data_IF_359135610065
#
_entry.id   IF_359135610065
#
_cell.length_a   1.000
_cell.length_b   1.000
_cell.length_c   1.000
_cell.angle_alpha   90.00
_cell.angle_beta   90.00
_cell.angle_gamma   90.00
#
_symmetry.space_group_name_H-M   'P 1'
#
loop_
_entity.id
_entity.type
_entity.pdbx_description
1 polymer ?
#
# COMPACT_ATOMS: atom_id res chain seq x y z
N UNK A 1 1.34 -21.03 -14.17
CA UNK A 1 -0.10 -20.70 -14.01
C UNK A 1 -1.14 -20.08 -15.03
N UNK A 2 -1.78 -20.78 -15.25
CA UNK A 2 -2.93 -19.82 -16.39
C UNK A 2 -4.13 -19.52 -16.01
N UNK A 3 -3.86 -18.11 -15.38
CA UNK A 3 -4.68 -17.42 -14.50
C UNK A 3 -5.67 -16.26 -16.03
N UNK A 4 -4.61 -15.63 -16.44
CA UNK A 4 -4.84 -15.20 -17.50
C UNK A 4 -5.18 -15.49 -19.31
N UNK A 5 -6.08 -14.23 -19.38
CA UNK A 5 -6.18 -14.81 -21.08
C UNK A 5 -4.83 -14.34 -21.58
N UNK A 6 -4.96 -14.90 -22.87
CA UNK A 6 -4.12 -14.80 -24.27
C UNK A 6 -3.86 -13.82 -24.07
N UNK A 7 -2.81 -13.10 -24.35
CA UNK A 7 -1.65 -11.81 -24.10
C UNK A 7 -2.33 -10.89 -23.40
N UNK A 8 -2.55 -11.58 -21.91
CA UNK A 8 -2.57 -10.64 -20.80
C UNK A 8 -1.49 -10.32 -20.23
N UNK A 9 -1.38 -9.30 -19.12
CA UNK A 9 0.07 -8.76 -18.44
C UNK A 9 -0.25 -9.38 -16.89
N UNK A 10 0.25 -9.80 -16.31
CA UNK A 10 0.19 -10.80 -15.31
C UNK A 10 0.81 -9.92 -13.99
N UNK A 11 0.91 -8.80 -12.81
CA UNK A 11 1.76 -8.57 -11.75
C UNK A 11 1.29 -9.02 -10.06
N UNK A 12 2.16 -9.43 -9.60
CA UNK A 12 2.72 -9.50 -8.26
C UNK A 12 2.29 -8.03 -7.50
N UNK A 13 1.36 -7.54 -7.18
CA UNK A 13 1.42 -6.53 -6.45
C UNK A 13 1.00 -6.12 -5.18
N UNK A 14 1.91 -5.37 -4.21
CA UNK A 14 1.19 -4.59 -3.07
C UNK A 14 0.87 -3.35 -3.18
N UNK A 15 -0.25 -2.65 -2.37
CA UNK A 15 -0.76 -1.34 -2.50
C UNK A 15 0.56 -0.45 -1.58
N UNK A 16 1.53 -0.72 -0.90
CA UNK A 16 2.13 -0.25 -0.23
C UNK A 16 3.87 -0.92 0.08
N UNK A 17 5.13 -0.41 0.41
CA UNK A 17 5.99 -0.74 0.39
C UNK A 17 6.42 -1.28 1.64
N UNK A 18 6.87 -1.96 2.78
CA UNK A 18 6.41 -2.18 4.14
C UNK A 18 8.07 -1.31 4.60
N UNK A 19 9.09 -1.57 3.81
CA UNK A 19 10.01 -0.98 3.66
C UNK A 19 10.13 0.69 3.83
N UNK A 20 8.45 0.91 3.75
CA UNK A 20 8.36 2.93 3.22
C UNK A 20 8.93 2.77 1.72
N UNK A 21 7.94 3.95 1.37
CA UNK A 21 8.24 4.21 0.36
C UNK A 21 10.40 4.26 -0.79
N UNK A 22 10.14 4.11 -1.70
CA UNK A 22 11.49 4.33 -2.12
C UNK A 22 12.53 3.36 -1.20
N UNK A 23 12.57 2.61 -0.72
CA UNK A 23 13.55 1.76 -0.39
C UNK A 23 13.04 0.15 -0.79
N UNK A 24 14.23 -0.58 -0.56
CA UNK A 24 14.26 -2.01 -1.18
C UNK A 24 13.30 -2.41 0.03
N UNK A 25 12.24 -3.43 -0.76
CA UNK A 25 11.48 -4.53 0.08
C UNK A 25 12.27 -5.21 0.96
N UNK A 26 13.59 -5.64 0.86
CA UNK A 26 14.06 -6.34 1.25
C UNK A 26 14.76 -6.37 2.84
N UNK A 27 14.61 -4.73 3.16
CA UNK A 27 14.52 -4.18 4.37
C UNK A 27 13.81 -4.44 5.21
N UNK A 28 12.62 -5.00 4.78
CA UNK A 28 11.12 -5.35 5.51
C UNK A 28 11.40 -6.67 5.51
N UNK A 29 11.05 -7.52 4.42
CA UNK A 29 11.02 -8.82 4.44
C UNK A 29 11.81 -9.56 3.68
N UNK A 30 12.64 -10.67 3.90
CA UNK A 30 13.57 -11.63 3.17
C UNK A 30 12.65 -12.84 2.61
N UNK A 31 11.77 -13.17 3.47
CA UNK A 31 10.98 -14.45 2.64
C UNK A 31 10.35 -14.52 1.60
N UNK A 32 9.88 -13.10 0.83
CA UNK A 32 9.18 -13.23 -0.45
C UNK A 32 10.38 -13.81 -1.95
N UNK A 33 11.66 -13.27 -1.04
CA UNK A 33 12.58 -13.35 -2.67
C UNK A 33 13.05 -15.10 -2.89
N UNK A 34 12.36 -15.65 -1.77
CA UNK A 34 12.18 -17.21 -1.89
C UNK A 34 11.12 -17.48 -3.26
N UNK A 35 10.50 -16.99 -3.95
CA UNK A 35 9.55 -17.17 -4.86
C UNK A 35 9.88 -15.53 -5.66
N UNK A 36 10.05 -14.72 -5.80
CA UNK A 36 10.41 -13.49 -6.66
C UNK A 36 10.83 -12.75 -6.65
N UNK A 37 11.62 -11.86 -7.19
CA UNK A 37 12.30 -10.82 -7.02
C UNK A 37 11.64 -9.47 -6.43
N UNK A 38 11.76 -8.98 -5.85
CA UNK A 38 10.98 -7.96 -5.48
C UNK A 38 11.00 -6.95 -5.53
N UNK A 39 12.73 -6.44 -6.14
CA UNK A 39 12.72 -5.14 -5.99
C UNK A 39 13.09 -4.69 -7.79
N UNK A 40 13.55 -5.99 -8.03
CA UNK A 40 14.39 -5.72 -9.78
C UNK A 40 13.36 -6.72 -11.03
N UNK A 41 12.09 -7.59 -10.14
CA UNK A 41 11.23 -8.16 -11.35
C UNK A 41 10.27 -6.71 -12.13
N UNK A 42 10.57 -6.90 -13.43
CA UNK A 42 9.03 -6.02 -14.33
C UNK A 42 8.22 -6.63 -13.41
N UNK A 43 7.23 -7.87 -12.84
CA UNK A 43 6.34 -8.10 -12.67
C UNK A 43 5.86 -7.89 -11.35
N UNK A 44 6.24 -7.16 -10.48
CA UNK A 44 6.50 -7.24 -9.48
C UNK A 44 6.08 -5.49 -9.37
N UNK A 45 4.72 -5.11 -9.15
CA UNK A 45 4.62 -3.37 -8.46
C UNK A 45 4.23 -3.42 -6.76
N UNK A 46 4.79 -2.30 -6.50
CA UNK A 46 4.91 -1.99 -4.98
C UNK A 46 4.44 -0.34 -4.83
N UNK A 47 3.59 0.05 -3.99
CA UNK A 47 3.63 1.22 -3.40
C UNK A 47 3.13 2.62 -4.90
N UNK A 48 4.01 3.43 -5.25
CA UNK A 48 3.44 4.03 -6.11
C UNK A 48 3.53 3.46 -7.99
N UNK A 49 4.20 2.70 -8.10
CA UNK A 49 4.48 1.69 -9.24
C UNK A 49 2.64 1.30 -9.57
N UNK A 50 2.70 0.53 -8.24
CA UNK A 50 0.98 -0.05 -8.55
C UNK A 50 0.29 0.80 -8.94
N UNK A 51 -0.11 2.05 -7.62
CA UNK A 51 -1.27 3.04 -8.19
C UNK A 51 -1.10 3.73 -9.32
N UNK A 52 0.16 3.92 -9.99
CA UNK A 52 0.72 4.78 -11.05
C UNK A 52 -0.13 3.65 -12.38
N UNK A 53 0.43 2.73 -12.24
CA UNK A 53 -0.49 1.64 -13.22
C UNK A 53 -1.70 1.39 -13.28
N UNK A 54 -2.29 1.27 -11.84
CA UNK A 54 -3.53 1.33 -12.54
C UNK A 54 -4.37 2.63 -12.93
N UNK A 55 -4.02 3.92 -12.21
CA UNK A 55 -4.62 5.21 -12.59
C UNK A 55 -4.01 5.68 -14.16
N UNK A 56 -3.03 4.86 -14.89
CA UNK A 56 -2.30 5.25 -16.11
C UNK A 56 -1.63 7.10 -16.09
N UNK A 57 -1.67 7.23 -14.66
CA UNK A 57 -0.47 8.80 -14.69
C UNK A 57 0.54 7.98 -13.43
N UNK A 58 1.22 9.06 -14.13
CA UNK A 58 2.62 8.81 -12.94
C UNK A 58 2.32 9.38 -11.42
N UNK A 59 1.29 10.21 -11.33
CA UNK A 59 0.94 11.23 -10.19
C UNK A 59 -0.52 10.86 -9.32
N UNK A 60 -0.73 9.42 -10.24
CA UNK A 60 -1.94 8.85 -9.11
C UNK A 60 -1.62 8.39 -7.83
N UNK A 61 -0.44 7.76 -7.31
CA UNK A 61 -0.04 7.89 -5.96
C UNK A 61 0.02 8.78 -5.38
N UNK A 62 0.61 10.15 -5.37
CA UNK A 62 0.78 11.07 -4.44
C UNK A 62 -0.89 12.27 -4.51
N UNK A 63 -1.69 11.96 -5.66
CA UNK A 63 -2.80 12.36 -6.21
C UNK A 63 -3.44 11.80 -4.91
N UNK A 64 -3.43 10.62 -4.76
CA UNK A 64 -4.18 9.33 -3.31
C UNK A 64 -3.87 9.83 -2.63
N UNK A 65 -2.62 9.74 -2.17
CA UNK A 65 -1.46 10.32 -0.79
C UNK A 65 -2.75 12.07 -0.18
N UNK A 66 -2.23 12.74 -1.27
CA UNK A 66 -3.05 14.32 -1.12
C UNK A 66 -4.10 14.13 -0.36
N UNK A 67 -5.37 13.32 -1.15
CA UNK A 67 -6.46 13.04 -1.06
C UNK A 67 -6.91 12.23 0.61
N UNK A 68 -6.51 11.55 1.03
CA UNK A 68 -6.03 10.88 1.85
C UNK A 68 -6.06 11.50 3.39
N UNK A 69 -4.77 12.77 3.44
CA UNK A 69 -4.56 13.06 3.92
C UNK A 69 -5.89 14.30 4.28
N UNK A 70 -6.00 15.02 3.27
CA UNK A 70 -7.38 15.98 3.23
C UNK A 70 -8.62 15.39 4.11
N UNK A 71 -8.87 13.98 3.51
CA UNK A 71 -9.66 13.32 3.91
C UNK A 71 -9.74 12.73 5.77
N UNK A 72 -7.80 12.53 5.70
CA UNK A 72 -8.17 12.23 6.70
C UNK A 72 -8.20 13.43 8.21
N UNK A 73 -7.79 14.81 8.07
CA UNK A 73 -7.87 15.80 8.60
C UNK A 73 -9.32 15.73 9.18
N UNK A 74 -10.19 15.78 8.39
CA UNK A 74 -11.71 15.87 8.73
C UNK A 74 -11.87 14.81 9.20
N UNK A 75 -11.45 13.23 9.35
CA UNK A 75 -11.75 12.38 10.17
C UNK A 75 -11.30 12.20 11.57
N UNK A 76 -10.06 12.99 11.69
CA UNK A 76 -8.86 12.73 12.73
C UNK A 76 -9.55 12.95 13.73
N UNK A 77 -10.12 14.01 13.67
CA UNK A 77 -11.49 14.22 15.22
C UNK A 77 -12.19 13.56 15.66
N UNK A 78 -12.58 12.79 14.43
CA UNK A 78 -13.34 11.79 15.12
C UNK A 78 -13.38 10.32 15.37
N UNK A 79 -12.46 10.01 14.87
CA UNK A 79 -11.27 8.79 15.38
C UNK A 79 -10.99 9.06 16.47
N UNK A 80 -10.20 10.13 17.20
CA UNK A 80 -10.02 10.41 18.52
C UNK A 80 -11.00 10.28 19.30
N UNK A 81 -12.33 11.15 19.29
CA UNK A 81 -12.91 10.81 19.50
C UNK A 81 -13.82 9.27 20.30
N UNK A 82 -13.87 8.79 19.28
CA UNK A 82 -14.02 7.20 19.09
C UNK A 82 -13.04 6.35 19.79
N UNK A 83 -11.63 6.74 19.47
CA UNK A 83 -10.92 5.89 20.18
C UNK A 83 -10.57 6.30 21.69
N UNK A 84 -11.03 7.41 22.40
CA UNK A 84 -10.67 8.00 23.54
C UNK A 84 -12.22 7.80 24.31
N UNK A 85 -13.67 7.59 23.73
CA UNK A 85 -14.19 6.65 24.35
C UNK A 85 -14.54 4.83 24.58
N UNK A 86 -13.99 4.36 23.71
CA UNK A 86 -13.45 3.03 23.76
C UNK A 86 -12.53 3.01 24.69
N UNK A 87 -11.50 3.76 25.02
CA UNK A 87 -10.21 3.09 25.90
C UNK A 87 -11.10 3.69 27.53
N UNK A 88 -12.06 4.76 27.42
CA UNK A 88 -12.62 5.36 28.59
C UNK A 88 -13.40 3.74 28.98
N UNK A 89 -14.43 3.39 28.30
CA UNK A 89 -15.23 2.35 28.40
C UNK A 89 -14.33 0.79 28.70
N UNK A 90 -13.66 0.19 28.38
CA UNK A 90 -13.31 -0.76 28.13
C UNK A 90 -11.91 -1.27 28.18
N UNK A 91 -10.96 0.08 29.13
CA UNK A 91 -9.65 -0.11 29.67
C UNK A 91 -9.50 0.34 30.99
N UNK A 92 -10.51 0.48 31.91
CA UNK A 92 -10.32 1.16 32.98
C UNK A 92 -10.67 -0.20 33.86
N UNK A 93 -9.56 -1.33 33.99
CA UNK A 93 -9.14 -1.70 35.03
C UNK A 93 -7.99 -2.40 35.06
#
# INVERSE_FOLDING_TARGET
>A
MKAGKEHSKTYFALPFNPAGEGNDYRRAHSIPYRIFDMDNDESVLIGAELWNKIGENKNTYSELLELFNEVGEKYLDRIKKTIWVYNREFFIY
#
